data_IF_291255850975
#
_entry.id   IF_291255850975
#
_cell.length_a   1.000
_cell.length_b   1.000
_cell.length_c   1.000
_cell.angle_alpha   90.00
_cell.angle_beta   90.00
_cell.angle_gamma   90.00
#
_symmetry.space_group_name_H-M   'P 1'
#
loop_
_entity.id
_entity.type
_entity.pdbx_description
1 polymer ?
#
# COMPACT_ATOMS: atom_id res chain seq x y z
N UNK A 1 -0.41 -15.34 -12.02
CA UNK A 1 -1.22 -14.65 -10.97
C UNK A 1 -2.27 -14.52 -10.74
N UNK A 2 -2.88 -15.03 -9.40
CA UNK A 2 -3.97 -15.03 -8.90
C UNK A 2 -4.18 -13.71 -8.28
N UNK A 3 -5.48 -13.35 -9.04
CA UNK A 3 -6.86 -12.00 -8.63
C UNK A 3 -6.47 -11.40 -7.28
N UNK A 4 -5.89 -10.10 -8.14
CA UNK A 4 -5.97 -9.46 -6.74
C UNK A 4 -7.37 -9.33 -5.57
N UNK A 5 -7.41 -9.14 -4.79
CA UNK A 5 -8.82 -9.42 -3.63
C UNK A 5 -9.09 -8.40 -2.88
N UNK A 6 -8.07 -7.94 -2.57
CA UNK A 6 -7.94 -6.48 -1.71
C UNK A 6 -6.61 -5.69 -1.36
N UNK A 7 -7.15 -4.69 -1.59
CA UNK A 7 -5.61 -3.55 -0.99
C UNK A 7 -6.13 -2.92 0.57
N UNK A 8 -4.78 -2.95 1.23
CA UNK A 8 -4.68 -1.93 2.56
C UNK A 8 -4.20 -1.08 2.62
N UNK A 9 -4.10 0.21 2.27
CA UNK A 9 -3.34 1.33 3.04
C UNK A 9 -2.89 1.91 4.05
N UNK A 10 -1.87 2.57 4.66
CA UNK A 10 -1.66 3.17 5.54
C UNK A 10 -0.90 4.31 5.48
N UNK A 11 -0.96 5.52 5.37
CA UNK A 11 -0.53 6.59 5.84
C UNK A 11 0.83 6.67 3.88
N UNK A 12 0.11 5.71 3.40
CA UNK A 12 0.52 6.19 1.90
C UNK A 12 -0.06 7.27 0.79
N UNK A 13 0.53 8.21 0.72
CA UNK A 13 0.46 9.41 -0.28
C UNK A 13 -0.29 9.92 0.79
N UNK A 14 -1.03 10.66 -0.42
CA UNK A 14 -2.70 11.23 0.44
C UNK A 14 -3.60 10.34 0.99
N UNK A 15 -3.60 9.18 1.34
CA UNK A 15 -4.34 8.26 1.88
C UNK A 15 -3.84 8.27 3.10
N UNK A 16 -4.31 8.60 4.48
CA UNK A 16 -3.80 8.28 5.39
C UNK A 16 -4.70 6.83 6.11
N UNK A 17 -5.76 6.46 5.57
CA UNK A 17 -6.09 4.88 5.54
C UNK A 17 -6.80 4.60 4.22
N UNK A 18 -6.61 3.18 3.58
CA UNK A 18 -7.70 2.99 2.86
C UNK A 18 -8.19 1.33 2.64
N UNK A 19 -9.03 0.74 2.71
CA UNK A 19 -10.07 -0.46 2.77
C UNK A 19 -10.57 -0.45 1.15
N UNK A 20 -9.91 -1.70 0.48
CA UNK A 20 -10.66 -1.29 -0.97
C UNK A 20 -10.82 -3.01 -1.21
N UNK A 21 -11.67 -3.45 -1.88
CA UNK A 21 -11.86 -4.75 -2.32
C UNK A 21 -12.38 -4.80 -3.58
N UNK A 22 -12.10 -5.81 -4.43
CA UNK A 22 -11.86 -5.83 -5.72
C UNK A 22 -12.57 -7.08 -6.28
N UNK A 23 -12.80 -6.39 -7.30
CA UNK A 23 -13.53 -7.81 -7.98
C UNK A 23 -12.74 -8.75 -8.95
N UNK A 24 -12.70 -10.33 -9.15
CA UNK A 24 -12.45 -10.70 -9.96
C UNK A 24 -12.05 -10.87 -11.52
N UNK A 25 -12.92 -10.36 -12.03
CA UNK A 25 -12.62 -9.32 -13.10
C UNK A 25 -12.37 -8.03 -13.48
N UNK A 26 -13.53 -7.22 -14.01
CA UNK A 26 -12.57 -5.86 -13.94
C UNK A 26 -13.19 -5.06 -13.09
N UNK A 27 -12.18 -4.19 -12.65
CA UNK A 27 -12.36 -3.23 -11.93
C UNK A 27 -12.30 -1.85 -12.64
N UNK A 28 -13.12 -0.88 -12.10
CA UNK A 28 -13.22 0.16 -12.81
C UNK A 28 -12.97 1.51 -11.64
N UNK A 29 -11.78 2.10 -11.37
CA UNK A 29 -11.41 3.39 -10.80
C UNK A 29 -11.52 4.60 -11.36
N UNK A 30 -13.21 5.01 -10.84
CA UNK A 30 -13.69 6.40 -10.96
C UNK A 30 -13.80 7.15 -9.64
N UNK A 31 -13.57 8.52 -10.67
CA UNK A 31 -13.38 9.92 -9.50
C UNK A 31 -12.55 11.38 -9.95
N UNK A 32 -12.61 12.40 -9.74
CA UNK A 32 -11.95 13.36 -10.42
C UNK A 32 -10.46 13.43 -10.59
N UNK A 33 -9.50 13.64 -10.72
CA UNK A 33 -8.10 13.87 -11.18
C UNK A 33 -7.90 14.30 -9.65
N UNK A 34 -6.82 13.75 -9.26
CA UNK A 34 -6.30 13.92 -8.01
C UNK A 34 -6.43 13.32 -6.80
N UNK A 35 -8.06 12.89 -6.86
CA UNK A 35 -8.33 12.36 -5.71
C UNK A 35 -7.42 10.72 -5.54
N UNK A 36 -6.67 10.16 -6.17
CA UNK A 36 -5.77 9.16 -5.87
C UNK A 36 -5.96 7.88 -6.90
N UNK A 37 -6.33 7.72 -7.65
CA UNK A 37 -6.62 7.13 -8.27
C UNK A 37 -5.24 6.03 -9.42
N UNK A 38 -4.32 6.82 -9.50
CA UNK A 38 -2.96 6.57 -9.96
C UNK A 38 -2.40 5.92 -8.16
N UNK A 39 -2.79 6.65 -7.93
CA UNK A 39 -1.91 6.06 -6.20
C UNK A 39 -1.97 4.75 -6.00
N UNK A 40 -3.81 4.57 -6.08
CA UNK A 40 -3.77 3.00 -5.76
C UNK A 40 -3.06 2.14 -7.23
N UNK A 41 -3.33 2.47 -8.18
CA UNK A 41 -2.32 1.69 -9.66
C UNK A 41 -0.33 1.59 -8.88
N UNK A 42 -0.13 2.76 -8.41
CA UNK A 42 1.09 2.82 -7.89
C UNK A 42 1.67 1.74 -6.73
N UNK A 43 0.36 1.50 -5.58
CA UNK A 43 0.51 0.57 -4.53
C UNK A 43 0.60 -0.51 -5.04
N UNK A 44 -0.23 -0.79 -6.10
CA UNK A 44 -0.33 -2.23 -6.61
C UNK A 44 1.22 -2.61 -7.50
N UNK A 45 1.47 -1.61 -7.93
CA UNK A 45 2.73 -1.75 -8.71
C UNK A 45 3.89 -1.99 -7.86
N UNK A 46 3.96 -1.56 -6.60
CA UNK A 46 5.32 -1.01 -5.84
C UNK A 46 5.01 -2.64 -5.24
N UNK A 47 4.30 -2.82 -4.63
CA UNK A 47 4.14 -4.42 -4.16
C UNK A 47 4.22 -5.63 -4.75
N UNK A 48 3.20 -5.37 -6.23
CA UNK A 48 3.80 -6.96 -7.19
C UNK A 48 5.21 -7.11 -7.51
N UNK A 49 5.91 -5.67 -7.28
CA UNK A 49 7.34 -5.91 -8.01
C UNK A 49 8.03 -5.91 -6.88
N UNK A 50 7.72 -6.02 -5.89
CA UNK A 50 8.61 -6.79 -4.62
C UNK A 50 9.87 -5.58 -4.47
N UNK A 51 10.04 -4.79 -5.35
CA UNK A 51 11.52 -3.82 -5.83
C UNK A 51 11.66 -2.97 -4.45
N UNK A 52 12.71 -3.30 -3.73
CA UNK A 52 13.27 -2.05 -2.73
C UNK A 52 13.59 -0.84 -3.47
N UNK A 53 14.81 -1.55 -4.75
CA UNK A 53 14.96 -0.29 -5.31
C UNK A 53 13.86 0.50 -5.61
N UNK A 54 13.44 0.31 -6.23
CA UNK A 54 11.89 1.46 -6.82
C UNK A 54 11.15 1.89 -5.52
N UNK A 55 11.57 1.63 -4.60
CA UNK A 55 10.70 2.47 -3.57
C UNK A 55 11.84 3.63 -2.69
N UNK A 56 13.21 3.07 -3.30
CA UNK A 56 14.47 4.10 -3.17
C UNK A 56 14.13 5.26 -3.72
N UNK A 57 14.10 4.43 -5.45
CA UNK A 57 14.35 5.69 -6.26
C UNK A 57 12.88 6.86 -5.67
N UNK A 58 11.65 6.36 -6.26
CA UNK A 58 10.42 7.17 -5.82
C UNK A 58 11.02 8.05 -4.54
N UNK A 59 11.60 7.55 -3.38
CA UNK A 59 11.72 8.46 -1.73
C UNK A 59 10.69 8.58 -0.85
N UNK A 60 11.18 7.98 0.49
CA UNK A 60 10.36 7.41 1.27
C UNK A 60 9.69 9.26 1.81
N UNK A 61 9.88 10.49 1.44
CA UNK A 61 9.17 11.42 1.50
C UNK A 61 8.33 11.20 0.37
N UNK A 62 7.78 10.76 -0.61
CA UNK A 62 6.92 11.30 -1.74
C UNK A 62 6.38 10.00 -1.57
N UNK A 63 6.08 8.44 -0.64
CA UNK A 63 5.36 7.92 -0.39
C UNK A 63 4.77 8.07 0.72
N UNK A 64 5.27 8.96 2.19
CA UNK A 64 4.50 8.78 3.11
C UNK A 64 3.45 9.92 3.66
N UNK A 65 2.72 9.61 4.08
CA UNK A 65 1.32 10.88 3.78
C UNK A 65 1.62 12.20 5.01
N UNK A 66 1.40 12.96 4.78
CA UNK A 66 1.88 14.29 4.87
C UNK A 66 1.45 14.80 6.31
N UNK A 67 -0.13 14.21 6.53
CA UNK A 67 -0.60 14.23 7.82
C UNK A 67 0.23 13.89 8.86
N UNK A 68 0.30 12.58 8.12
CA UNK A 68 0.92 11.52 9.39
C UNK A 68 2.78 12.02 10.02
N UNK A 69 3.03 12.79 9.07
CA UNK A 69 4.33 13.08 9.18
C UNK A 69 4.06 14.42 10.00
N UNK A 70 3.13 15.63 10.31
CA UNK A 70 2.51 17.04 10.53
C UNK A 70 2.37 16.25 12.30
N UNK A 71 1.63 15.39 12.17
CA UNK A 71 0.97 14.88 13.87
C UNK A 71 2.31 14.26 14.28
N UNK A 72 3.19 13.88 13.96
CA UNK A 72 3.93 12.99 14.38
C UNK A 72 5.15 14.20 15.19
N UNK A 73 5.34 15.15 14.42
CA UNK A 73 6.42 16.17 14.86
C UNK A 73 5.18 17.31 15.77
N UNK A 74 4.06 16.99 15.48
CA UNK A 74 3.40 18.20 16.35
C UNK A 74 3.19 17.76 17.66
N UNK A 75 3.01 16.27 17.57
CA UNK A 75 3.27 15.48 18.91
C UNK A 75 4.12 15.21 20.19
N UNK A 76 4.18 14.21 20.73
CA UNK A 76 5.47 13.92 21.96
C UNK A 76 6.72 13.30 21.07
N UNK A 77 6.01 13.09 19.89
CA UNK A 77 7.80 12.86 18.97
C UNK A 77 8.32 11.07 19.73
N UNK A 78 7.54 10.43 19.79
CA UNK A 78 8.49 9.41 20.47
C UNK A 78 8.48 8.52 19.72
N UNK A 79 9.83 7.52 19.92
CA UNK A 79 9.85 6.69 18.74
C UNK A 79 8.41 5.49 18.40
N UNK A 80 8.02 5.03 19.51
CA UNK A 80 6.64 4.40 19.05
C UNK A 80 5.68 5.34 18.16
N UNK A 81 5.74 6.36 18.31
CA UNK A 81 4.82 7.17 17.41
C UNK A 81 5.41 7.61 16.04
N UNK A 82 6.20 7.07 15.31
CA UNK A 82 7.23 7.03 13.92
C UNK A 82 5.86 6.74 13.07
N UNK A 83 5.63 7.46 12.02
CA UNK A 83 4.66 7.23 11.08
C UNK A 83 4.88 6.05 10.26
N UNK A 84 4.16 5.09 9.97
CA UNK A 84 4.08 3.51 9.78
C UNK A 84 3.54 3.56 8.00
N UNK A 85 4.27 3.93 7.31
CA UNK A 85 3.60 3.17 5.99
C UNK A 85 3.29 1.78 5.66
N UNK A 86 2.31 1.66 5.20
CA UNK A 86 1.65 0.27 4.84
C UNK A 86 0.81 0.21 3.67
N UNK A 87 1.14 -0.91 2.88
CA UNK A 87 0.79 -1.19 1.73
C UNK A 87 0.47 -2.52 1.21
N UNK A 88 -0.76 -3.27 1.59
CA UNK A 88 -1.04 -5.10 2.02
C UNK A 88 -1.85 -5.05 0.70
N UNK A 89 -1.26 -6.09 -0.62
CA UNK A 89 -2.10 -6.84 -1.44
C UNK A 89 -2.45 -7.78 -1.20
N UNK A 90 -3.81 -8.78 -1.20
CA UNK A 90 -3.90 -9.80 -0.95
C UNK A 90 -4.62 -10.10 -2.03
N UNK A 91 -4.24 -11.62 -2.45
CA UNK A 91 -4.33 -12.61 -3.48
C UNK A 91 -5.71 -13.25 -2.95
N UNK A 92 -5.97 -13.44 -4.71
CA UNK A 92 -6.85 -15.10 -4.52
C UNK A 92 -6.28 -16.30 -3.75
N UNK A 93 -6.47 -17.36 -2.83
CA UNK A 93 -5.93 -18.20 -2.95
C UNK A 93 -5.84 -19.32 -4.16
N UNK A 94 -4.28 -19.78 -3.96
CA UNK A 94 -3.92 -20.82 -5.13
C UNK A 94 -3.08 -21.85 -4.90
N UNK A 95 -2.81 -22.58 -5.65
CA UNK A 95 -1.90 -23.50 -5.40
C UNK A 95 -0.16 -23.60 -5.49
N UNK A 96 -0.12 -21.97 -5.85
CA UNK A 96 1.20 -21.60 -5.98
C UNK A 96 1.82 -21.52 -4.81
N UNK A 97 2.86 -22.45 -4.36
CA UNK A 97 3.65 -21.96 -3.18
C UNK A 97 4.42 -21.17 -3.20
N UNK A 98 4.52 -20.14 -4.23
CA UNK A 98 5.59 -19.06 -4.28
C UNK A 98 4.91 -17.95 -3.24
N UNK A 99 3.71 -18.07 -3.26
CA UNK A 99 2.01 -16.93 -3.00
C UNK A 99 2.48 -16.99 -0.98
N UNK A 100 2.84 -17.65 -0.84
CA UNK A 100 2.47 -18.16 0.45
C UNK A 100 3.86 -18.05 1.65
N UNK A 101 4.17 -17.25 0.87
CA UNK A 101 5.42 -16.62 1.31
C UNK A 101 6.81 -17.66 1.75
N UNK A 102 7.58 -17.12 2.87
CA UNK A 102 8.39 -18.25 3.53
C UNK A 102 8.64 -17.98 5.21
N UNK A 103 7.51 -16.80 5.61
CA UNK A 103 7.41 -16.33 6.58
C UNK A 103 5.74 -16.79 7.63
N UNK A 104 5.08 -17.16 6.35
CA UNK A 104 3.69 -17.00 6.75
C UNK A 104 3.30 -19.02 6.99
N UNK A 105 4.48 -19.52 7.55
CA UNK A 105 4.14 -20.56 7.78
C UNK A 105 3.68 -21.11 9.60
N UNK A 106 2.17 -21.33 9.38
CA UNK A 106 1.90 -21.83 10.95
C UNK A 106 2.50 -23.04 11.63
#
# INVERSE_FOLDING_TARGET
MPAITKLILKNFKQFPELDMDFNPGKNILIGDNETGKSTVLLAIDLVNSASRSRVETIGLEALINRQAVVDFLTGEKKISDLPVVLVDLFLADGDEAYFHGKQNQV
#
